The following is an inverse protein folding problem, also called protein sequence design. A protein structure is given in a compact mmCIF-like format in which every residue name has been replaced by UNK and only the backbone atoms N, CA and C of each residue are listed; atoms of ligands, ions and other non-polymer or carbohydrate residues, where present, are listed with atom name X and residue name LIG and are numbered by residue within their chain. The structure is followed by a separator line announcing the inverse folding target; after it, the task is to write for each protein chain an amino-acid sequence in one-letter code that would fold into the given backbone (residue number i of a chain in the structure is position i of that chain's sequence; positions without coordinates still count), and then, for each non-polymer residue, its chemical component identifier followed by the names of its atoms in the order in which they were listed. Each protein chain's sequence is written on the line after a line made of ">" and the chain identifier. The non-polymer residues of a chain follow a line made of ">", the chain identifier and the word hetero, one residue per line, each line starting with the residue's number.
data_IF_244906471131
#
_entry.id   IF_244906471131
#
_cell.length_a   1.000
_cell.length_b   1.000
_cell.length_c   1.000
_cell.angle_alpha   90.00
_cell.angle_beta   90.00
_cell.angle_gamma   90.00
#
_symmetry.space_group_name_H-M   'P 1'
#
loop_
_entity.id
_entity.type
_entity.pdbx_description
1 polymer ?
#
# COMPACT_ATOMS: atom_id res chain seq x y z
N UNK A 1 -23.13 59.66 -51.13
CA UNK A 1 -24.32 60.62 -51.80
C UNK A 1 -23.25 60.92 -53.17
N UNK A 2 -21.98 60.25 -53.73
CA UNK A 2 -21.43 60.03 -54.14
C UNK A 2 -21.18 59.37 -56.06
N UNK A 3 -22.22 58.22 -55.41
CA UNK A 3 -22.25 57.03 -56.47
C UNK A 3 -23.75 57.60 -57.15
N UNK A 4 -24.72 57.94 -56.78
CA UNK A 4 -25.99 58.28 -57.39
C UNK A 4 -26.09 59.30 -58.27
N UNK A 5 -24.63 60.28 -58.05
CA UNK A 5 -24.85 61.38 -59.15
C UNK A 5 -23.60 61.05 -60.18
N UNK A 6 -23.19 60.07 -60.43
CA UNK A 6 -22.68 59.43 -61.61
C UNK A 6 -22.92 58.76 -62.64
N UNK A 7 -24.19 57.84 -61.91
CA UNK A 7 -24.87 57.36 -62.91
C UNK A 7 -25.67 58.73 -63.55
N UNK A 8 -26.28 59.49 -63.16
CA UNK A 8 -27.13 60.43 -63.58
C UNK A 8 -26.41 61.07 -64.86
N UNK A 9 -25.13 61.82 -65.20
CA UNK A 9 -24.50 62.30 -66.16
C UNK A 9 -24.30 61.56 -67.69
N UNK A 10 -24.25 60.04 -67.34
CA UNK A 10 -24.41 59.01 -68.48
C UNK A 10 -25.46 59.15 -68.83
N UNK A 11 -26.31 59.81 -68.81
CA UNK A 11 -28.01 59.70 -69.50
C UNK A 11 -28.43 60.79 -70.12
N UNK A 12 -27.62 61.94 -70.70
CA UNK A 12 -27.97 63.10 -71.41
C UNK A 12 -27.01 62.88 -73.01
N UNK A 13 -27.42 62.31 -73.59
CA UNK A 13 -27.23 62.00 -74.90
C UNK A 13 -28.37 61.74 -76.56
N UNK A 14 -29.19 62.27 -76.55
CA UNK A 14 -30.40 61.80 -78.01
C UNK A 14 -29.82 60.83 -78.39
N UNK A 15 -31.35 60.76 -78.59
CA UNK A 15 -32.58 59.85 -79.90
C UNK A 15 -31.86 59.33 -80.72
N UNK A 16 -31.83 57.78 -80.75
CA UNK A 16 -32.02 56.99 -81.84
C UNK A 16 -32.70 55.81 -81.43
N UNK A 17 -33.71 55.57 -82.48
CA UNK A 17 -34.17 54.46 -82.36
C UNK A 17 -33.66 53.30 -81.98
N UNK A 18 -33.63 52.51 -80.58
CA UNK A 18 -33.46 51.11 -80.20
C UNK A 18 -34.32 50.33 -79.26
N UNK A 19 -34.69 49.06 -80.23
CA UNK A 19 -35.63 48.07 -80.07
C UNK A 19 -35.14 47.40 -79.46
N UNK A 20 -35.63 46.52 -78.59
CA UNK A 20 -34.88 45.58 -77.80
C UNK A 20 -34.21 44.49 -79.03
N UNK A 21 -34.82 44.47 -80.17
CA UNK A 21 -34.08 43.81 -81.34
C UNK A 21 -33.45 44.59 -82.16
N UNK A 22 -32.56 45.76 -81.78
CA UNK A 22 -31.62 46.85 -82.72
C UNK A 22 -30.35 46.08 -82.29
N UNK A 23 -30.05 44.79 -83.10
CA UNK A 23 -29.14 44.44 -83.26
C UNK A 23 -27.96 45.00 -83.24
N UNK A 24 -27.01 45.59 -82.10
CA UNK A 24 -26.16 46.65 -82.78
C UNK A 24 -25.21 45.56 -82.49
N UNK A 25 -24.49 44.72 -83.41
CA UNK A 25 -23.37 43.95 -84.24
C UNK A 25 -22.36 44.63 -83.05
N UNK A 26 -21.98 45.60 -82.88
CA UNK A 26 -20.86 46.72 -82.09
C UNK A 26 -21.08 46.11 -80.88
N UNK A 27 -22.25 46.45 -80.25
CA UNK A 27 -22.50 46.14 -78.39
C UNK A 27 -22.14 44.89 -78.29
N UNK A 28 -22.50 43.91 -79.18
CA UNK A 28 -23.03 42.31 -79.04
C UNK A 28 -21.39 41.84 -79.01
N UNK A 29 -20.55 42.08 -79.95
CA UNK A 29 -19.08 41.57 -80.07
C UNK A 29 -18.03 42.45 -78.18
N UNK A 30 -18.29 43.42 -78.58
CA UNK A 30 -18.21 44.15 -76.88
C UNK A 30 -18.04 43.42 -75.67
N UNK A 31 -20.22 42.84 -75.45
CA UNK A 31 -19.94 42.21 -74.64
C UNK A 31 -19.25 40.42 -74.64
N UNK A 32 -19.09 40.03 -75.55
CA UNK A 32 -18.50 38.54 -75.81
C UNK A 32 -17.25 38.77 -75.53
N UNK A 33 -15.89 39.83 -75.99
CA UNK A 33 -14.91 39.80 -75.61
C UNK A 33 -14.84 40.18 -74.10
N UNK A 34 -15.95 41.41 -73.55
CA UNK A 34 -15.51 41.49 -71.67
C UNK A 34 -16.08 40.16 -71.11
N UNK A 35 -16.95 39.20 -71.59
CA UNK A 35 -17.17 38.60 -71.44
C UNK A 35 -16.11 37.14 -71.44
N UNK A 36 -15.16 37.24 -71.96
CA UNK A 36 -14.05 36.02 -72.53
C UNK A 36 -13.23 36.82 -71.87
N UNK A 37 -12.73 38.24 -71.79
CA UNK A 37 -11.78 38.43 -70.60
C UNK A 37 -12.22 38.71 -69.31
N UNK A 38 -13.20 38.30 -68.66
CA UNK A 38 -13.52 38.16 -67.27
C UNK A 38 -13.44 36.46 -67.07
N UNK A 39 -14.03 35.99 -68.07
CA UNK A 39 -13.83 34.14 -68.07
C UNK A 39 -12.36 33.92 -68.04
N UNK A 40 -11.23 34.36 -68.44
CA UNK A 40 -9.87 34.92 -68.54
C UNK A 40 -9.15 34.41 -67.24
N UNK A 41 -9.93 35.73 -66.45
CA UNK A 41 -9.57 36.66 -65.17
C UNK A 41 -9.77 35.47 -63.96
N UNK A 42 -11.41 34.86 -64.25
CA UNK A 42 -11.78 34.04 -63.37
C UNK A 42 -11.22 32.96 -62.91
N UNK A 43 -10.70 32.49 -64.76
CA UNK A 43 -9.85 31.43 -64.76
C UNK A 43 -9.23 31.20 -64.24
N UNK A 44 -8.30 32.17 -64.13
CA UNK A 44 -6.77 32.27 -63.90
C UNK A 44 -6.96 32.37 -61.87
N UNK A 45 -8.07 33.27 -61.83
CA UNK A 45 -7.45 33.47 -60.31
C UNK A 45 -8.81 32.51 -59.16
N UNK A 46 -9.59 31.80 -59.79
CA UNK A 46 -10.72 30.95 -59.11
C UNK A 46 -10.26 29.61 -58.66
N UNK A 47 -9.29 29.26 -59.65
CA UNK A 47 -8.66 27.98 -60.08
C UNK A 47 -8.06 27.81 -58.63
N UNK A 48 -7.11 28.80 -58.82
CA UNK A 48 -5.94 28.08 -57.87
C UNK A 48 -6.68 28.32 -55.95
N UNK A 49 -7.51 29.16 -55.74
CA UNK A 49 -8.07 28.71 -54.09
C UNK A 49 -9.04 27.53 -53.99
N UNK A 50 -9.71 27.21 -54.91
CA UNK A 50 -10.49 25.95 -55.24
C UNK A 50 -9.53 24.96 -54.51
N UNK A 51 -8.30 24.46 -55.55
CA UNK A 51 -7.71 23.44 -55.43
C UNK A 51 -7.07 23.41 -54.22
N UNK A 52 -6.64 24.57 -53.47
CA UNK A 52 -5.84 25.03 -52.33
C UNK A 52 -7.18 24.82 -51.29
N UNK A 53 -8.22 25.01 -51.80
CA UNK A 53 -9.42 24.34 -50.21
C UNK A 53 -9.24 22.84 -50.61
N UNK A 54 -9.26 22.26 -51.19
CA UNK A 54 -9.70 20.82 -51.23
C UNK A 54 -8.10 20.28 -51.02
N UNK A 55 -7.06 20.55 -51.35
CA UNK A 55 -6.12 20.45 -50.33
C UNK A 55 -6.14 20.03 -49.17
N UNK A 56 -6.37 21.26 -49.13
CA UNK A 56 -6.59 21.61 -47.14
C UNK A 56 -7.53 21.11 -46.39
N UNK A 57 -8.76 20.62 -47.01
CA UNK A 57 -9.58 19.29 -46.48
C UNK A 57 -9.35 17.92 -46.94
N UNK A 58 -8.64 17.82 -48.14
CA UNK A 58 -7.65 16.58 -48.40
C UNK A 58 -6.30 16.23 -47.07
N UNK A 59 -5.76 16.84 -47.29
CA UNK A 59 -4.85 16.99 -45.68
C UNK A 59 -5.43 17.02 -44.21
N UNK A 60 -6.51 18.04 -43.89
CA UNK A 60 -7.05 17.26 -43.13
C UNK A 60 -7.87 16.51 -42.41
N UNK A 61 -8.46 15.79 -43.55
CA UNK A 61 -8.92 14.44 -43.25
C UNK A 61 -7.63 13.64 -43.26
N UNK A 62 -6.72 13.20 -43.81
CA UNK A 62 -5.58 12.11 -43.84
C UNK A 62 -4.85 12.30 -42.36
N UNK A 63 -4.82 13.82 -41.94
CA UNK A 63 -4.13 13.85 -40.80
C UNK A 63 -4.93 13.46 -39.19
N UNK A 64 -6.55 14.11 -39.69
CA UNK A 64 -7.81 13.53 -38.58
C UNK A 64 -7.26 11.91 -38.51
N UNK A 65 -7.47 11.28 -39.51
CA UNK A 65 -7.04 9.67 -39.49
C UNK A 65 -6.23 9.40 -39.02
N UNK A 66 -4.89 9.86 -39.36
CA UNK A 66 -3.69 9.06 -38.92
C UNK A 66 -3.16 9.56 -37.53
N UNK A 67 -4.04 10.43 -36.81
CA UNK A 67 -4.57 10.78 -35.54
C UNK A 67 -5.08 10.04 -34.57
N UNK A 68 -6.73 10.02 -35.29
CA UNK A 68 -7.09 8.76 -34.70
C UNK A 68 -6.83 7.20 -34.79
N UNK A 69 -5.67 6.83 -35.94
CA UNK A 69 -5.17 5.53 -36.07
C UNK A 69 -3.92 5.41 -34.49
N UNK A 70 -3.24 6.57 -34.78
CA UNK A 70 -2.43 6.55 -33.72
C UNK A 70 -2.44 6.35 -32.20
N UNK A 71 -4.07 6.94 -32.14
CA UNK A 71 -4.66 7.28 -30.90
C UNK A 71 -4.74 6.27 -30.24
N UNK A 72 -5.56 4.78 -31.19
CA UNK A 72 -6.22 3.97 -31.17
C UNK A 72 -5.06 2.71 -30.75
N UNK A 73 -3.63 2.99 -31.50
CA UNK A 73 -2.74 2.36 -31.31
C UNK A 73 -2.32 2.23 -30.10
N UNK A 74 -2.13 3.67 -29.23
CA UNK A 74 -1.20 4.37 -27.98
C UNK A 74 -2.65 3.62 -27.15
N UNK A 75 -4.09 4.00 -27.27
CA UNK A 75 -5.05 2.94 -26.40
C UNK A 75 -4.67 1.62 -26.46
N UNK A 76 -4.71 0.70 -27.05
CA UNK A 76 -4.21 -1.03 -27.56
C UNK A 76 -2.85 -1.02 -27.02
N UNK A 77 -2.18 -0.19 -26.59
CA UNK A 77 -1.00 -0.43 -26.10
C UNK A 77 -0.97 -0.51 -24.69
N UNK A 78 -1.38 0.99 -24.22
CA UNK A 78 -1.55 1.15 -22.98
C UNK A 78 -2.45 0.06 -21.91
N UNK A 79 -3.71 -0.34 -22.85
CA UNK A 79 -4.35 -1.68 -22.31
C UNK A 79 -3.84 -2.39 -22.02
N UNK A 80 -2.95 -2.95 -23.42
CA UNK A 80 -1.65 -4.48 -23.14
C UNK A 80 -1.25 -4.18 -21.73
N UNK A 81 -0.13 -2.96 -21.73
CA UNK A 81 0.41 -2.52 -20.39
C UNK A 81 -0.09 -3.14 -19.41
N UNK A 82 -1.72 -2.47 -19.16
CA UNK A 82 -2.39 -2.61 -17.78
C UNK A 82 -2.62 -3.90 -17.40
N UNK A 83 -3.19 -4.46 -18.61
CA UNK A 83 -3.52 -5.67 -18.54
C UNK A 83 -2.02 -6.44 -18.00
N UNK A 84 -1.19 -6.50 -18.24
CA UNK A 84 0.02 -7.34 -17.76
C UNK A 84 0.44 -6.74 -16.43
N UNK A 85 0.83 -5.67 -16.32
CA UNK A 85 1.03 -4.90 -15.21
C UNK A 85 -0.34 -5.50 -13.95
N UNK A 86 -1.24 -5.64 -14.26
CA UNK A 86 -2.23 -6.45 -13.53
C UNK A 86 -1.83 -7.79 -13.56
N UNK A 87 -1.77 -8.35 -14.26
CA UNK A 87 -1.25 -10.07 -14.42
C UNK A 87 0.38 -9.83 -12.96
N UNK A 88 0.72 -9.33 -13.67
CA UNK A 88 2.28 -9.19 -12.86
C UNK A 88 2.04 -9.29 -11.30
N UNK A 89 0.89 -8.14 -11.09
CA UNK A 89 0.54 -7.44 -9.75
C UNK A 89 -0.12 -8.70 -8.78
N UNK A 90 -0.91 -8.97 -9.88
CA UNK A 90 -2.44 -10.25 -8.82
C UNK A 90 -1.34 -11.89 -8.42
N UNK A 91 0.06 -11.72 -9.04
CA UNK A 91 1.32 -13.04 -8.75
C UNK A 91 2.25 -12.43 -7.85
N UNK A 92 2.45 -11.23 -7.67
CA UNK A 92 3.31 -10.78 -6.64
C UNK A 92 2.95 -11.47 -5.81
N UNK A 93 1.19 -10.40 -5.39
CA UNK A 93 0.26 -10.71 -4.41
C UNK A 93 0.21 -12.01 -3.53
N UNK A 94 0.37 -13.08 -4.67
CA UNK A 94 -0.34 -14.31 -4.62
C UNK A 94 1.16 -15.04 -3.75
N UNK A 95 2.28 -14.64 -4.53
CA UNK A 95 3.68 -15.11 -3.75
C UNK A 95 3.96 -14.37 -2.73
N UNK A 96 3.31 -13.07 -2.34
CA UNK A 96 3.47 -12.78 -1.12
C UNK A 96 2.87 -13.38 0.11
N UNK A 97 1.51 -13.59 -0.15
CA UNK A 97 0.42 -13.79 0.62
C UNK A 97 1.16 -15.80 1.19
N UNK A 98 1.47 -16.61 0.07
CA UNK A 98 1.87 -17.41 0.32
C UNK A 98 3.38 -17.63 0.99
N UNK A 99 4.08 -16.87 0.76
CA UNK A 99 5.70 -16.57 1.28
C UNK A 99 5.05 -16.60 3.00
N UNK A 100 4.39 -15.32 3.75
CA UNK A 100 3.91 -14.78 4.77
C UNK A 100 3.31 -15.86 5.33
N UNK A 101 2.18 -16.97 4.82
CA UNK A 101 1.59 -18.14 5.34
C UNK A 101 3.14 -18.80 5.57
N UNK A 102 3.69 -19.24 4.53
CA UNK A 102 5.24 -20.07 5.01
C UNK A 102 6.10 -19.57 6.51
N UNK A 103 6.21 -18.11 6.34
CA UNK A 103 6.84 -17.54 7.41
C UNK A 103 5.75 -17.47 8.98
N UNK A 104 4.77 -17.30 8.35
CA UNK A 104 3.72 -17.37 10.39
C UNK A 104 3.63 -18.91 10.45
N UNK A 105 3.55 -19.64 9.35
CA UNK A 105 3.60 -21.11 10.04
C UNK A 105 5.67 -21.36 10.80
N UNK A 106 6.53 -20.99 10.18
CA UNK A 106 7.75 -21.67 10.63
C UNK A 106 8.01 -20.85 11.85
N UNK A 107 7.62 -19.21 12.07
CA UNK A 107 7.48 -18.69 13.32
C UNK A 107 6.25 -19.31 14.40
N UNK A 108 5.04 -20.08 14.29
CA UNK A 108 4.66 -20.90 15.27
C UNK A 108 5.21 -22.00 15.89
N UNK A 109 5.75 -22.87 14.84
CA UNK A 109 6.49 -23.65 15.01
C UNK A 109 7.63 -23.46 15.76
N UNK A 110 8.97 -22.33 15.31
CA UNK A 110 10.11 -21.88 16.22
C UNK A 110 9.62 -21.59 17.69
N UNK A 111 8.39 -20.63 17.77
CA UNK A 111 7.66 -20.41 18.81
C UNK A 111 7.60 -21.18 20.21
N UNK A 112 6.71 -22.68 19.66
CA UNK A 112 6.32 -23.48 20.24
C UNK A 112 7.49 -24.44 20.67
N UNK A 113 8.73 -24.67 19.66
CA UNK A 113 9.65 -25.16 20.19
C UNK A 113 10.15 -23.94 21.41
N UNK A 114 10.72 -23.27 21.13
CA UNK A 114 11.27 -21.86 22.47
C UNK A 114 10.16 -22.39 23.76
N UNK A 115 9.06 -22.40 23.46
CA UNK A 115 7.81 -22.03 24.65
C UNK A 115 7.85 -23.40 25.65
N UNK A 116 8.86 -24.52 24.72
CA UNK A 116 8.57 -25.91 25.20
C UNK A 116 10.01 -25.55 25.97
N UNK A 117 10.96 -25.57 25.32
CA UNK A 117 12.49 -25.43 26.06
C UNK A 117 12.53 -24.65 27.21
N UNK A 118 11.80 -23.44 27.42
CA UNK A 118 11.67 -22.35 28.45
C UNK A 118 11.06 -23.32 29.41
N UNK A 119 9.95 -23.84 28.62
CA UNK A 119 8.86 -24.38 30.22
C UNK A 119 9.54 -25.44 30.74
N UNK A 120 9.97 -26.92 30.06
CA UNK A 120 10.90 -27.38 30.32
C UNK A 120 12.25 -26.86 31.29
N UNK A 121 12.96 -26.19 31.41
CA UNK A 121 14.12 -25.59 31.78
C UNK A 121 13.17 -24.71 32.99
N UNK A 122 12.05 -24.38 32.88
CA UNK A 122 11.57 -24.12 34.69
C UNK A 122 11.01 -24.80 35.03
N UNK A 123 10.97 -25.77 34.58
CA UNK A 123 10.24 -26.99 35.63
C UNK A 123 10.92 -27.99 36.08
N UNK A 124 12.06 -27.92 35.69
CA UNK A 124 13.44 -28.24 36.07
C UNK A 124 14.13 -27.79 37.39
N UNK A 125 14.10 -26.06 36.68
CA UNK A 125 14.65 -25.53 37.94
C UNK A 125 13.68 -25.37 39.28
N UNK A 126 12.14 -25.22 39.27
CA UNK A 126 11.06 -25.34 40.01
C UNK A 126 11.05 -26.56 41.06
N UNK A 127 11.57 -28.11 40.26
CA UNK A 127 11.69 -28.89 40.77
C UNK A 127 12.97 -29.29 41.43
N UNK A 128 14.14 -28.61 41.06
CA UNK A 128 15.48 -28.45 42.25
C UNK A 128 15.15 -27.17 42.88
N UNK A 129 14.53 -26.07 42.96
CA UNK A 129 13.98 -25.22 43.78
C UNK A 129 13.42 -25.97 45.38
N UNK A 130 12.38 -27.19 44.58
CA UNK A 130 11.76 -27.47 45.66
C UNK A 130 12.41 -28.36 46.37
N UNK A 131 12.97 -29.38 45.90
CA UNK A 131 13.83 -30.18 46.41
C UNK A 131 14.98 -29.60 47.70
N UNK A 132 15.71 -28.23 47.15
CA UNK A 132 15.93 -27.80 48.16
C UNK A 132 15.63 -27.01 49.37
N UNK A 133 14.23 -26.40 49.21
CA UNK A 133 13.31 -26.17 50.12
C UNK A 133 12.74 -27.46 51.08
N UNK A 134 12.22 -28.77 50.24
CA UNK A 134 12.46 -30.06 51.06
C UNK A 134 13.14 -29.84 52.40
N UNK A 135 14.98 -30.00 51.63
CA UNK A 135 16.18 -30.13 52.78
C UNK A 135 15.89 -29.33 53.67
N UNK A 136 15.78 -28.02 53.40
CA UNK A 136 15.98 -27.17 54.35
C UNK A 136 14.69 -27.30 55.43
N UNK A 137 13.69 -27.54 55.42
CA UNK A 137 12.70 -27.51 56.07
C UNK A 137 12.74 -28.99 56.77
N UNK A 138 13.45 -30.00 56.63
CA UNK A 138 13.45 -30.94 57.17
C UNK A 138 14.73 -30.40 58.30
N UNK A 139 15.73 -30.21 57.89
CA UNK A 139 17.24 -29.11 58.57
C UNK A 139 16.09 -28.42 59.89
N UNK A 140 15.24 -27.52 59.43
CA UNK A 140 14.62 -26.50 60.76
C UNK A 140 13.66 -27.88 61.74
N UNK A 141 13.01 -28.43 61.16
CA UNK A 141 12.06 -29.61 61.62
C UNK A 141 12.98 -30.19 62.49
N UNK A 142 14.37 -30.56 62.41
CA UNK A 142 14.92 -31.64 63.23
C UNK A 142 15.99 -30.67 64.45
N UNK A 143 15.72 -29.49 64.04
CA UNK A 143 16.45 -28.63 64.73
C UNK A 143 15.49 -28.19 65.77
N UNK A 144 13.93 -27.96 65.59
CA UNK A 144 13.14 -27.67 66.25
C UNK A 144 12.85 -28.47 67.37
N UNK A 145 12.76 -30.13 66.62
CA UNK A 145 12.76 -31.32 67.37
C UNK A 145 13.94 -31.38 68.79
N UNK A 146 15.36 -30.67 68.24
CA UNK A 146 16.14 -31.20 69.42
C UNK A 146 15.95 -29.90 70.45
N UNK A 147 15.54 -28.88 70.08
CA UNK A 147 15.54 -27.88 71.18
C UNK A 147 14.74 -28.20 72.03
N UNK A 148 13.48 -28.94 71.53
CA UNK A 148 12.84 -29.64 72.22
C UNK A 148 12.63 -30.68 73.26
N UNK A 149 13.33 -31.55 73.12
CA UNK A 149 14.26 -32.58 72.91
C UNK A 149 14.61 -32.00 74.62
N UNK A 150 16.06 -31.17 74.29
CA UNK A 150 16.87 -31.02 75.41
C UNK A 150 15.83 -30.10 76.70
N UNK A 151 15.11 -29.43 76.28
CA UNK A 151 14.32 -28.36 77.67
C UNK A 151 13.36 -29.68 77.79
N UNK A 152 13.05 -30.81 77.53
CA UNK A 152 12.32 -32.06 78.16
C UNK A 152 13.18 -32.05 78.93
N UNK A 153 14.31 -33.12 78.58
CA UNK A 153 15.52 -33.53 79.42
C UNK A 153 16.24 -32.44 80.68
N UNK A 154 16.11 -31.23 80.04
CA UNK A 154 16.77 -30.55 81.19
C UNK A 154 15.33 -30.49 82.43
N UNK A 155 13.88 -30.33 81.80
CA UNK A 155 12.95 -30.09 82.93
C UNK A 155 13.11 -31.16 83.79
N UNK A 156 12.99 -33.03 83.12
CA UNK A 156 13.03 -34.32 83.67
C UNK A 156 13.75 -34.01 84.61
N UNK A 157 15.44 -33.78 84.37
CA UNK A 157 16.52 -33.75 84.88
C UNK A 157 16.53 -32.85 86.58
N UNK A 158 15.86 -30.95 86.21
CA UNK A 158 15.10 -30.86 87.18
C UNK A 158 14.38 -31.12 87.88
N UNK A 159 13.23 -31.70 87.69
CA UNK A 159 12.52 -32.95 88.66
C UNK A 159 13.28 -33.63 88.95
N UNK A 160 13.84 -34.94 88.86
CA UNK A 160 14.69 -35.61 90.01
C UNK A 160 15.88 -35.43 90.38
N UNK A 161 16.40 -34.08 89.90
CA UNK A 161 17.35 -33.28 91.17
C UNK A 161 16.19 -33.13 92.42
N UNK A 162 15.68 -33.60 93.27
CA UNK A 162 14.84 -32.99 94.01
C UNK A 162 16.26 -32.82 95.08
N UNK A 163 16.39 -31.91 95.53
CA UNK A 163 16.97 -31.41 97.05
C UNK A 163 17.33 -32.58 98.14
N UNK A 164 15.68 -33.73 98.67
CA UNK A 164 15.66 -34.34 99.10
C UNK A 164 16.54 -35.82 98.97
N UNK A 165 16.26 -35.77 97.65
CA UNK A 165 16.90 -37.21 97.04
C UNK A 165 18.61 -37.39 96.98
N UNK A 166 18.83 -35.80 96.68
CA UNK A 166 20.69 -35.89 96.93
C UNK A 166 20.86 -36.30 98.19
N UNK A 167 20.01 -35.65 99.24
CA UNK A 167 20.66 -35.59 100.47
C UNK A 167 20.63 -36.81 101.25
N UNK A 168 19.41 -37.63 100.55
CA UNK A 168 19.44 -38.87 101.05
C UNK A 168 20.19 -39.88 100.71
N UNK A 169 20.77 -39.49 99.33
CA UNK A 169 22.10 -40.54 98.35
C UNK A 169 23.17 -40.17 99.41
N UNK A 170 23.94 -38.48 99.37
CA UNK A 170 24.73 -37.96 100.53
C UNK A 170 25.12 -38.86 101.86
N UNK A 171 23.86 -38.70 102.44
CA UNK A 171 23.90 -39.59 103.82
C UNK A 171 23.95 -41.22 103.81
N UNK A 172 23.39 -41.59 102.72
CA UNK A 172 23.84 -43.09 102.67
C UNK A 172 24.95 -43.27 102.30
N UNK A 173 25.64 -42.75 101.14
CA UNK A 173 26.93 -42.70 100.88
C UNK A 173 28.02 -42.45 102.64
N UNK A 174 27.85 -41.35 103.07
CA UNK A 174 28.66 -40.71 104.25
C UNK A 174 28.16 -42.28 105.45
N UNK A 175 26.89 -42.66 105.58
CA UNK A 175 26.99 -44.10 106.14
C UNK A 175 27.83 -45.35 106.03
N UNK A 176 28.06 -45.42 104.52
CA UNK A 176 28.85 -46.29 103.94
C UNK A 176 30.21 -46.56 103.95
N UNK A 177 30.59 -45.15 103.72
CA UNK A 177 31.87 -45.13 104.10
C UNK A 177 32.22 -45.00 105.74
N UNK A 178 31.26 -44.93 106.78
CA UNK A 178 31.10 -44.71 107.66
C UNK A 178 31.18 -46.51 108.35
N UNK A 179 30.63 -47.19 107.55
CA UNK A 179 30.80 -48.54 108.19
C UNK A 179 31.77 -49.78 107.45
N UNK A 180 32.75 -48.77 106.85
CA UNK A 180 33.71 -49.76 106.18
C UNK A 180 34.92 -49.31 106.64
#
# INVERSE_FOLDING_TARGET
>A
MIFSTFVMLASSSEGGKGGLLDFNEGLAIWTVITFIALLLILAKFAWKPILSALDQREQGIKDALEAAKKAKEEADLLKAENEKARKENDEAARRQIEESKKFIQEQKAKMAEELKEEFEKRRKDFDAELENREREMVEKVTKEVADVVVAAAEKVIKANLDAEKNKLLVNKFIEEIRNN
#
